data_IF_651953027624
#
_entry.id   IF_651953027624
#
_cell.length_a   1.000
_cell.length_b   1.000
_cell.length_c   1.000
_cell.angle_alpha   90.00
_cell.angle_beta   90.00
_cell.angle_gamma   90.00
#
_symmetry.space_group_name_H-M   'P 1'
#
loop_
_entity.id
_entity.type
_entity.pdbx_description
1 polymer ?
#
# COMPACT_ATOMS: atom_id res chain seq x y z
N UNK A 1 2.72 -7.73 -11.01
CA UNK A 1 3.29 -6.56 -11.45
C UNK A 1 2.75 -6.22 -13.18
N UNK A 2 2.84 -5.26 -13.97
CA UNK A 2 2.94 -4.95 -15.41
C UNK A 2 5.00 -5.14 -15.05
N UNK A 3 5.05 -4.79 -16.48
CA UNK A 3 6.38 -5.49 -16.55
C UNK A 3 7.11 -3.05 -16.89
N UNK A 4 8.46 -3.14 -15.60
CA UNK A 4 8.58 -1.92 -15.09
C UNK A 4 9.01 -1.07 -16.21
N UNK A 5 9.45 -1.31 -17.66
CA UNK A 5 9.30 -0.23 -18.86
C UNK A 5 8.10 0.26 -19.07
N UNK A 6 7.38 -0.80 -18.94
CA UNK A 6 5.86 -0.83 -19.47
C UNK A 6 5.13 0.74 -18.84
N UNK A 7 5.35 0.82 -17.42
CA UNK A 7 4.90 2.02 -16.27
C UNK A 7 6.34 2.77 -16.08
N UNK A 8 7.06 2.59 -16.77
CA UNK A 8 7.85 4.10 -16.93
C UNK A 8 7.26 4.82 -18.29
N UNK A 9 7.09 3.79 -19.30
CA UNK A 9 6.71 4.91 -19.71
C UNK A 9 5.54 5.05 -20.30
N UNK A 10 4.65 5.08 -19.49
CA UNK A 10 3.42 5.29 -19.33
C UNK A 10 3.32 7.06 -18.39
N UNK A 11 4.39 6.79 -17.50
CA UNK A 11 4.87 8.18 -17.32
C UNK A 11 5.17 9.17 -17.73
N UNK A 12 6.03 8.81 -18.70
CA UNK A 12 6.53 9.56 -19.83
C UNK A 12 5.38 10.25 -20.85
N UNK A 13 4.77 9.30 -21.07
CA UNK A 13 3.66 9.55 -22.14
C UNK A 13 2.26 10.52 -21.23
N UNK A 14 2.25 10.31 -19.80
CA UNK A 14 1.77 11.54 -19.34
C UNK A 14 2.42 12.64 -19.22
N UNK A 15 3.30 12.89 -18.96
CA UNK A 15 4.08 13.82 -18.95
C UNK A 15 4.18 14.64 -20.45
N UNK A 16 4.67 14.11 -21.43
CA UNK A 16 4.54 14.53 -23.08
C UNK A 16 2.78 15.43 -23.03
N UNK A 17 1.70 14.45 -22.88
CA UNK A 17 0.54 15.22 -22.95
C UNK A 17 0.28 16.07 -22.01
N UNK A 18 0.59 16.28 -21.16
CA UNK A 18 0.50 17.63 -19.98
C UNK A 18 1.80 18.79 -21.07
N UNK A 19 2.58 18.73 -21.70
CA UNK A 19 3.50 19.51 -22.55
C UNK A 19 2.54 19.62 -23.68
N UNK A 20 1.93 18.89 -24.56
CA UNK A 20 1.07 18.92 -25.52
C UNK A 20 -0.26 20.01 -25.18
N UNK A 21 -0.38 19.76 -24.48
CA UNK A 21 -1.68 20.43 -23.68
C UNK A 21 -1.66 22.18 -22.83
N UNK A 22 -0.60 21.92 -22.73
CA UNK A 22 0.08 23.46 -21.92
C UNK A 22 -0.75 23.01 -20.72
N UNK A 23 -0.66 21.94 -19.73
CA UNK A 23 -1.40 21.52 -18.64
C UNK A 23 0.32 22.03 -17.43
N UNK A 24 0.64 22.81 -16.90
CA UNK A 24 1.61 23.53 -16.24
C UNK A 24 1.48 22.67 -14.60
N UNK A 25 0.33 22.98 -14.35
CA UNK A 25 0.26 22.12 -12.97
C UNK A 25 -0.31 20.77 -12.57
N UNK A 26 -0.21 19.89 -13.62
CA UNK A 26 -0.38 18.72 -13.27
C UNK A 26 0.72 17.97 -12.62
N UNK A 27 -0.07 16.92 -12.17
CA UNK A 27 0.50 15.68 -11.00
C UNK A 27 0.54 14.87 -11.35
N UNK A 28 1.66 13.88 -11.58
CA UNK A 28 1.70 12.59 -11.49
C UNK A 28 1.85 12.20 -10.00
N UNK A 29 1.15 11.22 -9.77
CA UNK A 29 1.48 10.38 -8.83
C UNK A 29 1.94 8.87 -8.93
N UNK A 30 3.26 8.19 -8.74
CA UNK A 30 3.23 7.01 -9.49
C UNK A 30 3.40 6.33 -8.05
N UNK A 31 2.46 5.22 -8.11
CA UNK A 31 2.34 3.94 -7.41
C UNK A 31 2.85 2.62 -7.37
N UNK A 32 3.66 2.19 -6.59
CA UNK A 32 4.02 0.80 -6.63
C UNK A 32 3.08 -0.11 -5.54
N UNK A 33 3.19 -1.24 -6.27
CA UNK A 33 2.23 -2.35 -5.22
C UNK A 33 3.34 -3.36 -5.01
N UNK A 34 4.78 -3.46 -4.99
CA UNK A 34 5.72 -4.11 -5.69
C UNK A 34 6.35 -4.81 -3.96
N UNK A 35 5.52 -4.25 -2.86
CA UNK A 35 5.51 -4.65 -1.82
C UNK A 35 5.66 -5.97 -1.45
N UNK A 36 4.14 -5.65 -1.73
CA UNK A 36 2.99 -7.15 -1.46
C UNK A 36 3.27 -8.38 -3.02
N UNK A 37 3.46 -7.94 -3.85
CA UNK A 37 3.70 -8.40 -5.34
C UNK A 37 4.61 -9.46 -5.55
N UNK A 38 3.96 -10.86 -5.68
CA UNK A 38 5.04 -12.18 -5.52
C UNK A 38 5.54 -12.43 -7.16
N UNK A 39 4.49 -11.58 -8.22
CA UNK A 39 5.02 -12.11 -9.17
C UNK A 39 4.44 -11.37 -11.13
N UNK A 40 5.22 -11.12 -12.03
CA UNK A 40 5.60 -10.53 -12.61
C UNK A 40 5.11 -11.06 -14.26
N UNK A 41 3.96 -10.71 -15.30
CA UNK A 41 4.18 -10.75 -16.92
C UNK A 41 5.08 -11.53 -17.15
N UNK A 42 6.10 -10.68 -17.15
CA UNK A 42 7.99 -11.31 -18.08
C UNK A 42 8.66 -10.40 -17.62
N UNK A 43 9.94 -10.96 -17.98
CA UNK A 43 11.41 -11.06 -17.70
C UNK A 43 11.14 -9.06 -18.51
N UNK A 44 11.98 -8.34 -17.72
CA UNK A 44 12.45 -6.85 -18.18
C UNK A 44 13.50 -6.94 -19.44
N UNK A 45 13.61 -6.30 -20.26
CA UNK A 45 14.52 -6.31 -21.30
C UNK A 45 15.80 -5.53 -20.91
N UNK A 46 17.14 -6.41 -21.10
CA UNK A 46 18.51 -5.92 -20.68
C UNK A 46 18.82 -6.07 -22.24
N UNK A 47 19.73 -4.23 -22.32
CA UNK A 47 20.65 -4.04 -22.95
C UNK A 47 21.92 -4.22 -22.88
N UNK A 48 22.24 -4.18 -21.61
CA UNK A 48 23.71 -4.36 -21.19
C UNK A 48 23.20 -4.45 -19.83
N UNK A 49 24.70 -5.15 -19.38
CA UNK A 49 24.68 -5.38 -17.78
C UNK A 49 24.42 -4.30 -17.27
N UNK A 50 24.24 -4.08 -15.99
CA UNK A 50 23.61 -3.16 -14.78
C UNK A 50 22.73 -2.46 -15.16
N UNK A 51 21.97 -2.24 -16.36
CA UNK A 51 21.02 -1.69 -16.74
C UNK A 51 19.48 -1.89 -15.62
N UNK A 52 18.89 -1.04 -16.13
CA UNK A 52 17.37 -1.15 -15.24
C UNK A 52 16.96 -2.14 -15.59
N UNK A 53 17.14 -2.77 -16.39
CA UNK A 53 16.13 -3.84 -16.98
C UNK A 53 16.93 -5.37 -16.07
N UNK A 54 18.24 -5.19 -16.03
CA UNK A 54 19.10 -6.51 -15.62
C UNK A 54 18.90 -6.19 -13.80
N UNK A 55 19.00 -4.74 -13.45
CA UNK A 55 18.58 -4.51 -11.71
C UNK A 55 17.32 -4.81 -11.50
N UNK A 56 15.86 -5.16 -12.59
CA UNK A 56 14.52 -6.26 -11.99
C UNK A 56 14.86 -7.28 -12.30
N UNK A 57 15.58 -7.81 -12.95
CA UNK A 57 15.67 -9.37 -13.51
C UNK A 57 16.58 -10.04 -11.75
N UNK A 58 17.11 -9.34 -11.40
CA UNK A 58 17.96 -9.62 -10.41
C UNK A 58 16.90 -10.21 -9.21
N UNK A 59 15.81 -9.39 -9.17
CA UNK A 59 14.32 -9.96 -8.15
C UNK A 59 13.94 -10.95 -8.46
N UNK A 60 14.50 -11.68 -10.10
CA UNK A 60 13.35 -12.86 -9.84
C UNK A 60 13.55 -13.89 -9.43
N UNK A 61 13.00 -14.97 -9.18
CA UNK A 61 13.46 -16.64 -8.59
C UNK A 61 14.12 -17.03 -9.71
N UNK A 62 14.92 -17.89 -10.19
CA UNK A 62 15.92 -18.41 -10.89
C UNK A 62 16.22 -19.70 -10.17
N UNK A 63 16.59 -20.52 -11.34
CA UNK A 63 17.59 -21.97 -11.02
C UNK A 63 18.57 -21.65 -12.09
N UNK A 64 19.90 -22.27 -11.12
CA UNK A 64 21.07 -22.30 -12.19
C UNK A 64 21.17 -22.95 -13.15
N UNK A 65 21.58 -22.83 -14.35
CA UNK A 65 21.82 -23.67 -15.90
C UNK A 65 23.19 -24.02 -15.92
N UNK A 66 23.24 -25.57 -15.81
CA UNK A 66 24.55 -25.72 -16.48
C UNK A 66 24.76 -25.76 -17.65
N UNK A 67 26.10 -25.07 -18.15
CA UNK A 67 26.35 -24.73 -19.56
C UNK A 67 25.90 -23.61 -20.06
N UNK A 68 25.60 -23.39 -21.20
CA UNK A 68 25.17 -22.48 -21.98
C UNK A 68 23.50 -22.08 -21.95
N UNK A 69 23.28 -23.14 -21.03
CA UNK A 69 21.26 -23.11 -21.46
C UNK A 69 20.70 -23.94 -22.74
N UNK A 70 19.77 -23.91 -22.66
CA UNK A 70 19.16 -24.10 -24.10
C UNK A 70 18.59 -23.05 -24.78
N UNK A 71 18.20 -23.59 -26.69
CA UNK A 71 17.95 -22.36 -27.40
C UNK A 71 16.60 -21.93 -27.20
N UNK A 72 16.30 -20.61 -27.03
CA UNK A 72 15.56 -19.71 -26.37
C UNK A 72 14.93 -19.92 -25.01
N UNK A 73 16.28 -20.46 -24.08
CA UNK A 73 16.26 -19.85 -22.55
C UNK A 73 16.25 -18.18 -22.70
N UNK A 74 15.88 -17.44 -21.10
CA UNK A 74 16.47 -16.14 -20.88
C UNK A 74 16.84 -16.73 -20.26
N UNK A 75 18.35 -15.86 -20.28
CA UNK A 75 19.59 -15.90 -19.04
C UNK A 75 19.61 -14.48 -18.51
N UNK A 76 19.82 -14.74 -17.29
CA UNK A 76 20.13 -13.81 -16.05
C UNK A 76 21.62 -14.37 -15.59
N UNK A 77 22.59 -13.34 -16.20
CA UNK A 77 23.81 -13.17 -15.55
C UNK A 77 24.00 -13.08 -13.99
N UNK A 78 23.74 -14.09 -12.83
CA UNK A 78 23.93 -13.52 -11.47
C UNK A 78 25.41 -14.07 -10.49
N UNK A 79 26.25 -13.01 -10.25
CA UNK A 79 27.71 -13.18 -9.87
C UNK A 79 28.26 -14.40 -10.40
N UNK A 80 28.47 -14.49 -11.90
CA UNK A 80 29.54 -15.28 -12.93
C UNK A 80 28.62 -16.11 -13.62
N UNK A 81 27.53 -16.63 -12.41
CA UNK A 81 26.59 -17.80 -12.91
C UNK A 81 25.62 -17.27 -14.05
N UNK A 82 25.46 -18.66 -14.94
CA UNK A 82 24.04 -18.47 -15.55
C UNK A 82 22.61 -19.16 -15.20
N UNK A 83 21.34 -18.15 -14.46
CA UNK A 83 20.48 -18.66 -14.10
C UNK A 83 19.49 -18.05 -14.84
N UNK A 84 18.30 -19.25 -14.67
CA UNK A 84 16.80 -18.93 -15.69
C UNK A 84 15.85 -18.75 -14.84
N UNK A 85 14.83 -17.85 -15.58
CA UNK A 85 13.81 -17.58 -14.28
C UNK A 85 13.04 -18.44 -14.71
N UNK A 86 12.45 -18.54 -13.29
CA UNK A 86 11.64 -19.97 -12.98
C UNK A 86 9.97 -19.25 -13.31
N UNK A 87 9.40 -20.13 -14.56
CA UNK A 87 8.44 -20.01 -14.90
C UNK A 87 7.29 -21.11 -14.34
N UNK A 88 6.25 -20.24 -13.71
CA UNK A 88 4.79 -21.02 -13.38
C UNK A 88 4.19 -21.59 -14.24
N UNK A 89 3.38 -22.32 -14.00
CA UNK A 89 2.35 -23.09 -15.36
C UNK A 89 1.18 -22.00 -15.31
N UNK A 90 1.04 -20.78 -14.95
CA UNK A 90 0.66 -19.47 -15.18
C UNK A 90 0.55 -18.65 -16.93
N UNK A 91 2.21 -19.13 -16.94
CA UNK A 91 3.44 -18.42 -17.63
C UNK A 91 3.59 -17.25 -16.67
N UNK A 92 3.58 -17.03 -15.81
CA UNK A 92 3.78 -15.57 -14.97
C UNK A 92 5.68 -15.98 -14.36
N UNK A 93 6.41 -14.97 -13.71
CA UNK A 93 7.46 -15.45 -13.18
C UNK A 93 7.17 -14.73 -12.10
N UNK A 94 8.21 -15.95 -11.02
CA UNK A 94 8.18 -15.33 -9.53
C UNK A 94 9.26 -14.19 -9.27
N UNK A 95 9.20 -13.48 -8.39
CA UNK A 95 9.93 -12.72 -7.69
C UNK A 95 10.54 -13.55 -6.33
N UNK A 96 12.06 -13.37 -6.06
CA UNK A 96 12.48 -13.63 -4.56
C UNK A 96 11.84 -13.42 -3.39
N UNK A 97 11.54 -14.02 -2.59
CA UNK A 97 10.68 -14.01 -1.30
C UNK A 97 11.69 -12.50 -0.56
N UNK A 98 10.83 -12.11 0.17
CA UNK A 98 11.71 -10.66 0.66
C UNK A 98 12.41 -9.18 0.08
N UNK A 99 12.08 -9.44 -1.44
CA UNK A 99 12.48 -8.42 -2.12
C UNK A 99 11.57 -7.63 -2.18
N UNK A 100 10.43 -7.47 -1.56
CA UNK A 100 9.44 -6.27 -2.20
C UNK A 100 9.74 -4.94 -1.97
N UNK A 101 10.47 -4.67 -0.73
CA UNK A 101 10.81 -3.58 0.03
C UNK A 101 11.90 -2.95 -1.17
N UNK A 102 12.69 -3.57 -1.82
CA UNK A 102 13.81 -3.62 -2.66
C UNK A 102 13.32 -2.82 -3.94
N UNK A 103 12.23 -3.67 -4.54
CA UNK A 103 11.91 -3.60 -5.65
C UNK A 103 11.02 -2.01 -5.77
N UNK A 104 10.76 -2.20 -4.21
CA UNK A 104 9.73 -0.78 -3.89
C UNK A 104 10.67 0.65 -4.59
N UNK A 105 11.78 0.50 -3.76
CA UNK A 105 12.78 1.64 -3.85
C UNK A 105 12.91 1.61 -5.09
N UNK A 106 13.58 0.79 -5.61
CA UNK A 106 13.75 0.71 -7.13
C UNK A 106 12.85 1.24 -8.07
N UNK A 107 11.74 0.95 -7.93
CA UNK A 107 10.31 1.54 -8.26
C UNK A 107 10.27 2.99 -8.23
N UNK A 108 10.13 3.78 -6.71
CA UNK A 108 10.37 4.79 -6.25
C UNK A 108 10.97 5.28 -7.10
N UNK A 109 12.49 5.54 -7.24
CA UNK A 109 13.69 6.08 -7.38
C UNK A 109 13.72 6.32 -9.06
N UNK A 110 13.11 5.24 -10.07
CA UNK A 110 12.39 5.37 -11.28
C UNK A 110 11.70 5.84 -11.98
N UNK A 111 10.67 5.68 -10.65
CA UNK A 111 9.60 6.31 -11.58
C UNK A 111 9.56 8.61 -11.19
N UNK A 112 10.31 8.84 -10.25
CA UNK A 112 10.95 10.33 -10.14
C UNK A 112 12.26 10.42 -11.08
N UNK A 113 12.84 9.78 -11.40
CA UNK A 113 13.59 9.66 -12.44
C UNK A 113 13.48 10.19 -13.78
N UNK A 114 11.74 9.45 -14.08
CA UNK A 114 11.13 9.45 -15.66
C UNK A 114 10.04 10.11 -15.46
N UNK A 115 9.97 11.31 -14.27
CA UNK A 115 8.64 12.66 -14.43
C UNK A 115 7.70 12.21 -13.33
N UNK A 116 7.74 11.12 -12.61
CA UNK A 116 6.61 11.47 -11.69
C UNK A 116 7.32 12.43 -10.57
N UNK A 117 6.10 12.77 -9.83
CA UNK A 117 6.17 13.95 -8.67
C UNK A 117 6.05 14.06 -7.44
N UNK A 118 4.81 12.78 -7.70
CA UNK A 118 5.18 12.36 -5.98
C UNK A 118 4.87 10.54 -5.87
N UNK A 119 4.87 10.13 -5.26
CA UNK A 119 5.27 8.28 -4.35
C UNK A 119 4.23 8.13 -3.89
N UNK A 120 3.54 6.77 -4.50
CA UNK A 120 2.43 6.38 -3.17
C UNK A 120 2.91 5.15 -3.57
N UNK A 121 3.72 4.11 -2.17
CA UNK A 121 3.55 3.15 -1.79
C UNK A 121 2.84 2.60 -1.13
N UNK A 122 1.82 1.90 -2.07
CA UNK A 122 1.14 0.46 -0.97
C UNK A 122 1.54 -0.17 -0.41
N UNK A 123 0.75 -0.53 0.81
CA UNK A 123 1.65 -1.10 2.30
C UNK A 123 0.62 -2.11 2.58
N UNK A 124 0.66 -3.51 2.79
CA UNK A 124 -0.67 -4.24 3.72
C UNK A 124 -0.86 -4.53 4.98
N UNK A 125 -0.05 -2.99 5.60
CA UNK A 125 -0.43 -2.45 7.12
C UNK A 125 0.31 -1.59 7.07
N UNK A 126 -0.52 -0.37 8.29
CA UNK A 126 -0.12 0.97 8.67
C UNK A 126 1.09 0.66 9.43
N UNK A 127 1.84 0.58 8.85
CA UNK A 127 3.26 0.17 9.66
C UNK A 127 4.57 1.84 9.45
N UNK A 128 4.23 2.60 10.27
CA UNK A 128 5.25 3.56 10.47
C UNK A 128 7.02 3.54 9.36
N UNK A 129 7.38 2.54 10.67
CA UNK A 129 8.98 2.41 10.37
C UNK A 129 9.38 1.70 9.06
N UNK A 130 8.24 0.62 8.73
CA UNK A 130 8.19 0.02 7.38
C UNK A 130 8.10 0.85 6.31
N UNK A 131 7.49 1.91 6.31
CA UNK A 131 7.35 3.14 5.63
C UNK A 131 8.38 3.67 5.41
N UNK A 132 8.76 4.20 6.45
CA UNK A 132 10.29 4.94 7.11
C UNK A 132 11.36 4.71 6.25
N UNK A 133 11.67 3.30 6.58
CA UNK A 133 13.10 2.67 6.08
C UNK A 133 12.82 2.50 4.65
N UNK A 134 12.26 2.10 3.93
CA UNK A 134 12.02 2.65 2.28
C UNK A 134 12.01 4.18 1.82
N UNK A 135 11.46 4.93 2.71
CA UNK A 135 11.60 6.16 2.46
C UNK A 135 12.96 7.09 2.59
N UNK A 136 13.83 6.69 3.84
CA UNK A 136 14.85 7.10 3.35
C UNK A 136 16.24 6.11 2.56
N UNK A 137 15.77 5.27 2.44
CA UNK A 137 16.71 4.75 0.95
C UNK A 137 16.43 5.50 0.29
N UNK A 138 15.26 5.65 -0.28
CA UNK A 138 14.76 6.68 -1.38
C UNK A 138 15.60 7.96 -1.71
N UNK A 139 15.57 8.65 -0.22
CA UNK A 139 16.30 9.35 0.20
C UNK A 139 17.38 10.30 -0.47
N UNK A 140 18.14 8.92 -0.09
CA UNK A 140 19.90 8.57 -0.07
C UNK A 140 19.84 8.48 -1.64
N UNK A 141 19.11 8.72 -2.63
CA UNK A 141 19.06 8.75 -4.04
C UNK A 141 18.28 10.19 -4.42
N UNK A 142 17.37 10.26 -4.53
CA UNK A 142 16.65 11.42 -4.75
C UNK A 142 16.06 11.97 -3.33
N UNK A 143 17.17 12.80 -2.79
CA UNK A 143 16.64 13.91 -1.39
C UNK A 143 15.47 14.16 -1.15
N UNK A 144 14.78 14.74 -2.24
CA UNK A 144 13.97 15.90 -2.31
C UNK A 144 12.49 14.88 -2.65
N UNK A 145 12.40 13.39 -2.57
CA UNK A 145 11.62 12.70 -2.92
C UNK A 145 10.37 13.18 -1.78
N UNK A 146 9.01 12.95 -2.33
CA UNK A 146 7.69 13.30 -2.12
C UNK A 146 6.67 12.40 -1.90
N UNK A 147 5.83 12.17 -1.15
CA UNK A 147 5.11 10.60 -1.20
C UNK A 147 3.91 10.99 -0.32
N UNK A 148 2.93 9.79 -1.13
CA UNK A 148 1.59 10.16 -0.47
C UNK A 148 1.42 8.83 0.47
N UNK A 149 0.49 8.68 1.05
CA UNK A 149 0.14 7.45 1.62
C UNK A 149 -1.19 7.46 1.87
N UNK A 150 -1.72 6.04 1.61
CA UNK A 150 -3.15 5.56 1.86
C UNK A 150 -3.80 4.85 3.00
N UNK A 151 -3.97 5.88 3.94
CA UNK A 151 -4.81 5.08 4.72
C UNK A 151 -6.27 4.37 4.67
N UNK A 152 -5.59 3.00 4.02
CA UNK A 152 -6.30 1.76 3.54
C UNK A 152 -7.96 2.07 4.28
N UNK A 153 -9.07 1.92 4.04
CA UNK A 153 -10.15 1.25 5.29
C UNK A 153 -10.62 -0.20 5.03
N UNK A 154 -9.35 -0.70 4.48
CA UNK A 154 -9.53 -2.31 4.14
C UNK A 154 -8.21 -2.93 4.68
N UNK A 155 -7.51 -1.96 5.68
CA UNK A 155 -6.69 -2.50 6.97
C UNK A 155 -7.32 -2.90 7.98
N UNK A 156 -7.26 -3.69 8.92
CA UNK A 156 -7.85 -3.54 10.63
C UNK A 156 -6.88 -2.97 10.63
N UNK A 157 -7.38 -1.87 11.07
CA UNK A 157 -6.44 -0.60 11.73
C UNK A 157 -6.45 -1.14 13.67
N UNK A 158 -7.48 -1.65 14.28
CA UNK A 158 -7.34 -1.96 15.64
C UNK A 158 -6.52 -3.03 15.84
N UNK A 159 -6.82 -4.35 14.95
CA UNK A 159 -5.60 -5.37 15.71
C UNK A 159 -4.59 -4.84 14.55
N UNK A 160 -3.83 -4.63 13.54
CA UNK A 160 -2.89 -3.68 13.55
C UNK A 160 -2.02 -2.84 14.57
N UNK A 161 -3.06 -1.79 15.05
CA UNK A 161 -1.97 -1.19 16.38
C UNK A 161 -2.17 -2.11 17.57
N UNK A 162 -3.06 -2.62 18.05
CA UNK A 162 -3.12 -3.48 19.29
C UNK A 162 -2.03 -4.50 18.85
N UNK A 163 -1.50 -4.96 18.01
CA UNK A 163 -0.42 -5.58 17.58
C UNK A 163 1.01 -5.22 17.87
N UNK A 164 0.87 -4.03 17.54
CA UNK A 164 2.04 -3.21 17.72
C UNK A 164 2.14 -2.35 18.70
N UNK A 165 1.40 -2.17 19.25
CA UNK A 165 1.51 -1.98 21.09
C UNK A 165 1.83 -3.53 21.98
N UNK A 166 1.34 -3.99 21.62
CA UNK A 166 1.45 -5.99 22.24
C UNK A 166 2.68 -6.24 22.47
N UNK A 167 3.37 -6.19 21.09
CA UNK A 167 4.63 -6.17 20.53
C UNK A 167 5.80 -5.42 20.96
N UNK A 168 5.59 -3.55 21.07
CA UNK A 168 6.18 -3.07 21.48
C UNK A 168 6.44 -3.08 23.31
N UNK A 169 5.15 -3.30 23.76
CA UNK A 169 5.50 -4.06 25.23
C UNK A 169 6.43 -4.99 25.73
N UNK A 170 5.72 -6.33 24.68
CA UNK A 170 6.82 -7.39 25.68
C UNK A 170 8.07 -6.84 24.71
N UNK A 171 8.74 -6.20 23.83
CA UNK A 171 9.89 -5.91 23.51
C UNK A 171 11.13 -5.24 24.46
N UNK A 172 10.05 -4.28 25.19
CA UNK A 172 9.91 -3.50 26.19
C UNK A 172 10.16 -4.09 27.96
N UNK A 173 10.16 -5.77 28.36
CA UNK A 173 9.79 -6.14 29.16
C UNK A 173 8.19 -5.87 29.79
N UNK A 174 7.40 -5.19 29.73
CA UNK A 174 6.31 -5.00 30.08
C UNK A 174 5.29 -6.20 29.97
N UNK A 175 4.55 -6.79 31.21
CA UNK A 175 3.62 -7.52 31.66
C UNK A 175 2.47 -7.34 30.42
N UNK A 176 2.15 -8.58 29.95
CA UNK A 176 1.30 -8.46 28.79
C UNK A 176 0.71 -10.31 28.81
N UNK A 177 0.63 -10.57 30.41
CA UNK A 177 0.22 -12.08 30.11
C UNK A 177 -1.35 -11.65 30.72
N UNK A 178 -1.65 -10.40 30.72
CA UNK A 178 -3.57 -10.42 30.65
C UNK A 178 -4.12 -10.28 29.41
N UNK A 179 -3.25 -10.38 28.38
CA UNK A 179 -3.80 -10.54 26.66
C UNK A 179 -3.22 -11.91 25.91
N UNK A 180 -4.25 -11.97 25.48
CA UNK A 180 -4.05 -13.67 24.30
C UNK A 180 -3.80 -12.48 23.13
N UNK A 181 -2.46 -12.85 22.50
CA UNK A 181 -2.21 -12.00 21.21
C UNK A 181 -2.81 -13.20 20.13
N UNK A 182 -3.53 -13.55 20.15
CA UNK A 182 -4.57 -14.57 19.27
C UNK A 182 -6.04 -13.45 19.18
N UNK A 183 -6.21 -12.87 20.44
CA UNK A 183 -7.63 -12.46 20.59
C UNK A 183 -7.77 -10.90 20.78
N UNK A 184 -6.85 -10.18 20.43
CA UNK A 184 -6.61 -8.65 20.14
C UNK A 184 -7.88 -7.91 19.83
N UNK A 185 -8.38 -8.74 18.96
CA UNK A 185 -9.57 -8.01 18.35
C UNK A 185 -10.79 -8.28 19.65
N UNK A 186 -10.76 -9.08 20.71
CA UNK A 186 -12.09 -9.34 21.81
C UNK A 186 -12.15 -7.75 22.27
N UNK A 187 -13.95 -7.78 22.13
CA UNK A 187 -14.39 -6.43 22.90
C UNK A 187 -13.70 -6.37 24.27
N UNK A 188 -13.69 -7.66 24.80
CA UNK A 188 -13.10 -8.08 26.60
C UNK A 188 -11.78 -6.55 26.63
N UNK A 189 -10.89 -6.57 25.89
CA UNK A 189 -10.27 -5.24 25.27
C UNK A 189 -10.45 -4.28 25.17
N UNK A 190 -11.48 -3.91 24.74
CA UNK A 190 -12.15 -2.10 24.68
C UNK A 190 -11.63 -1.69 26.39
N UNK A 191 -11.49 -0.57 26.14
CA UNK A 191 -11.37 0.27 27.84
C UNK A 191 -9.78 -0.33 28.44
N UNK A 192 -9.05 -0.99 27.83
CA UNK A 192 -7.96 -1.78 28.54
C UNK A 192 -6.96 -0.56 28.12
N UNK A 193 -5.82 -0.56 28.83
CA UNK A 193 -4.26 0.21 28.55
C UNK A 193 -3.70 0.31 26.90
N UNK A 194 -3.90 -1.16 26.65
CA UNK A 194 -3.43 -1.69 25.23
C UNK A 194 -4.38 -0.77 24.34
N UNK A 195 -5.59 -1.33 24.71
CA UNK A 195 -6.67 -0.19 23.34
C UNK A 195 -6.27 1.29 23.31
N UNK A 196 -6.42 1.76 24.71
CA UNK A 196 -6.51 3.32 24.53
C UNK A 196 -4.73 3.38 23.93
N UNK A 197 -3.89 2.83 24.12
CA UNK A 197 -2.55 3.33 23.26
C UNK A 197 -2.64 2.89 22.09
N UNK A 198 -3.38 2.02 21.53
CA UNK A 198 -3.40 1.76 20.13
C UNK A 198 -4.39 2.55 19.43
N UNK A 199 -5.35 3.48 20.06
CA UNK A 199 -6.63 4.08 19.73
C UNK A 199 -5.48 5.37 19.40
N UNK A 200 -4.85 5.73 20.53
CA UNK A 200 -3.55 6.94 20.64
C UNK A 200 -2.73 6.81 19.28
N UNK A 201 -2.17 5.68 18.83
CA UNK A 201 -1.16 5.63 17.74
C UNK A 201 -2.31 5.66 16.64
N UNK A 202 -3.52 5.73 16.54
CA UNK A 202 -4.10 5.81 15.38
C UNK A 202 -4.58 7.07 14.99
N UNK A 203 -4.58 7.57 16.33
CA UNK A 203 -5.14 8.79 16.12
C UNK A 203 -4.28 10.36 15.59
N UNK A 204 -2.85 9.35 16.03
CA UNK A 204 -1.52 10.59 16.19
C UNK A 204 -1.25 10.27 15.03
N UNK A 205 -1.26 8.29 13.49
CA UNK A 205 -0.78 7.99 12.78
C UNK A 205 0.12 9.24 11.84
N UNK A 206 -0.78 9.93 11.02
CA UNK A 206 -0.88 10.91 10.29
C UNK A 206 0.41 11.85 10.55
N UNK A 207 0.36 12.57 11.65
CA UNK A 207 1.44 13.13 12.48
C UNK A 207 2.53 12.40 12.88
N UNK A 208 2.94 11.18 13.29
CA UNK A 208 3.80 10.69 13.61
C UNK A 208 4.20 10.37 11.56
N UNK A 209 3.31 9.98 11.05
CA UNK A 209 4.03 9.80 9.94
C UNK A 209 4.67 10.73 9.13
N UNK A 210 4.11 11.87 8.94
CA UNK A 210 4.40 13.41 8.68
C UNK A 210 6.31 13.52 9.12
N UNK A 211 6.08 13.62 10.99
CA UNK A 211 7.28 13.34 11.59
C UNK A 211 8.17 12.47 10.91
N UNK A 212 8.27 10.95 10.70
CA UNK A 212 8.71 10.12 10.75
C UNK A 212 9.50 9.75 9.53
N UNK A 213 8.60 10.21 8.38
CA UNK A 213 8.73 9.88 6.94
C UNK A 213 8.57 10.94 5.91
N UNK A 214 8.48 12.14 6.62
CA UNK A 214 7.97 13.59 5.28
C UNK A 214 6.71 13.60 4.82
N UNK A 215 6.02 12.77 4.78
CA UNK A 215 4.17 12.39 4.58
C UNK A 215 3.47 13.23 4.83
N UNK A 216 2.86 14.01 4.12
CA UNK A 216 1.86 15.17 4.83
C UNK A 216 1.02 15.28 3.97
N UNK A 217 0.72 14.20 2.55
CA UNK A 217 -1.05 13.86 1.71
C UNK A 217 -0.67 12.88 1.90
N UNK A 218 -2.21 12.67 2.76
CA UNK A 218 -2.63 11.35 2.92
C UNK A 218 -4.51 11.01 1.79
N UNK A 219 -4.26 10.11 1.55
CA UNK A 219 -5.59 9.46 0.91
C UNK A 219 -6.33 8.77 2.20
N UNK A 220 -7.48 8.77 2.05
CA UNK A 220 -8.51 7.61 2.44
C UNK A 220 -9.51 6.99 1.58
N UNK A 221 -8.76 6.07 0.95
CA UNK A 221 -10.05 5.33 -0.23
C UNK A 221 -11.22 4.70 0.12
N UNK A 222 -11.87 4.76 -0.38
CA UNK A 222 -13.59 4.34 -0.39
C UNK A 222 -14.24 4.92 0.59
N UNK A 223 -14.41 5.34 1.33
CA UNK A 223 -14.71 5.70 2.62
C UNK A 223 -15.69 6.34 2.73
N UNK A 224 -16.49 7.00 1.50
CA UNK A 224 -17.87 6.70 0.90
C UNK A 224 -18.79 5.48 0.52
N UNK A 225 -17.82 4.88 0.15
CA UNK A 225 -18.37 3.27 -0.32
C UNK A 225 -18.79 2.51 1.64
N UNK A 226 -17.76 2.77 2.22
CA UNK A 226 -17.90 1.48 3.44
C UNK A 226 -19.08 2.30 4.28
N UNK A 227 -19.14 3.86 4.44
CA UNK A 227 -20.12 4.36 4.51
C UNK A 227 -21.17 4.32 4.40
N UNK A 228 -21.56 3.87 2.94
CA UNK A 228 -22.66 4.16 2.19
C UNK A 228 -23.00 2.35 2.41
N UNK A 229 -22.14 1.93 2.22
CA UNK A 229 -22.40 -0.15 2.78
C UNK A 229 -23.44 0.40 4.05
N UNK A 230 -22.94 0.31 5.04
CA UNK A 230 -22.60 0.25 6.52
C UNK A 230 -24.48 0.59 6.65
N UNK A 231 -24.53 1.68 6.44
CA UNK A 231 -26.24 2.97 6.10
C UNK A 231 -26.83 1.92 5.55
N UNK A 232 -27.07 1.17 4.13
CA UNK A 232 -27.51 1.00 3.98
C UNK A 232 -28.16 -0.52 4.19
N UNK A 233 -26.88 -1.59 4.77
CA UNK A 233 -27.36 -2.74 5.55
C UNK A 233 -28.28 -2.02 6.58
N UNK A 234 -27.72 -1.44 7.69
CA UNK A 234 -28.68 -0.60 8.26
C UNK A 234 -29.90 -0.49 7.98
N UNK A 235 -30.39 0.29 7.43
CA UNK A 235 -31.40 0.63 6.85
C UNK A 235 -32.17 -0.70 6.41
N UNK A 236 -31.46 -1.80 5.69
CA UNK A 236 -32.30 -2.48 5.11
C UNK A 236 -32.76 -3.60 6.11
N UNK A 237 -32.09 -3.86 7.20
CA UNK A 237 -32.43 -5.03 8.30
C UNK A 237 -33.49 -4.29 8.81
N UNK A 238 -33.32 -2.82 9.31
CA UNK A 238 -34.24 -2.17 10.32
C UNK A 238 -35.92 -2.11 9.39
N UNK A 239 -35.92 -1.65 7.56
CA UNK A 239 -36.88 -1.48 6.86
C UNK A 239 -38.04 -2.98 6.58
N UNK A 240 -37.05 -3.78 6.07
CA UNK A 240 -37.36 -5.19 5.84
C UNK A 240 -37.51 -6.24 7.09
N UNK A 241 -37.27 -5.91 8.66
CA UNK A 241 -37.92 -6.36 9.82
C UNK A 241 -39.25 -5.58 10.27
N UNK A 242 -39.28 -5.39 11.50
CA UNK A 242 -40.81 -4.95 11.92
C UNK A 242 -40.84 -3.20 12.36
N UNK A 243 -39.90 -2.94 11.57
CA UNK A 243 -40.05 -1.59 11.73
C UNK A 243 -40.57 -0.47 10.82
N UNK A 244 -40.05 -1.36 9.86
CA UNK A 244 -40.94 -0.71 8.22
C UNK A 244 -39.67 0.91 8.08
N UNK A 245 -40.76 1.74 7.64
CA UNK A 245 -40.78 3.27 7.72
C UNK A 245 -40.45 3.85 8.81
N UNK A 246 -40.71 3.53 9.92
CA UNK A 246 -40.34 4.17 11.32
C UNK A 246 -39.18 3.70 11.82
N UNK A 247 -38.30 2.68 11.00
CA UNK A 247 -36.87 2.58 10.99
C UNK A 247 -36.08 3.40 10.21
N UNK A 248 -36.41 4.14 8.89
CA UNK A 248 -35.90 5.10 8.60
C UNK A 248 -36.20 6.08 9.00
N UNK A 249 -37.52 6.35 9.35
CA UNK A 249 -37.96 7.60 10.08
C UNK A 249 -36.41 7.95 11.21
N UNK A 250 -36.82 7.01 12.27
CA UNK A 250 -35.65 6.96 13.15
C UNK A 250 -34.28 6.86 13.22
N UNK A 251 -33.59 6.51 11.89
CA UNK A 251 -32.12 6.27 12.06
C UNK A 251 -31.66 7.19 11.15
N UNK A 252 -32.47 7.55 9.76
CA UNK A 252 -31.90 8.62 9.39
C UNK A 252 -32.64 10.27 8.59
N UNK A 253 -33.59 10.09 8.48
CA UNK A 253 -34.31 11.02 8.87
C UNK A 253 -34.45 12.31 9.76
N UNK A 254 -34.58 11.70 11.13
CA UNK A 254 -34.52 12.36 12.01
C UNK A 254 -33.44 12.79 12.85
N UNK A 255 -32.39 11.77 12.91
CA UNK A 255 -30.93 12.26 12.11
C UNK A 255 -30.38 13.60 11.75
N UNK A 256 -30.51 13.18 10.57
CA UNK A 256 -30.30 14.50 9.60
C UNK A 256 -30.84 15.83 10.20
N UNK A 257 -32.21 15.89 10.83
CA UNK A 257 -32.89 17.03 11.02
C UNK A 257 -31.99 17.39 11.90
N UNK A 258 -31.69 16.86 13.30
CA UNK A 258 -31.14 16.77 14.46
C UNK A 258 -29.47 17.56 14.26
N UNK A 259 -28.76 16.70 13.34
CA UNK A 259 -27.48 16.90 12.84
C UNK A 259 -27.35 18.52 12.16
N UNK A 260 -28.24 18.82 11.30
CA UNK A 260 -28.36 19.88 10.53
C UNK A 260 -27.56 19.65 9.29
N UNK A 261 -27.84 18.34 8.90
CA UNK A 261 -27.07 17.80 7.80
C UNK A 261 -27.32 18.92 6.22
N UNK A 262 -26.34 19.58 6.02
CA UNK A 262 -26.96 20.45 4.88
C UNK A 262 -26.87 20.46 3.69
N UNK A 263 -26.57 18.82 3.05
CA UNK A 263 -26.78 18.36 1.74
C UNK A 263 -28.57 17.75 1.53
N UNK A 264 -29.30 17.68 2.94
CA UNK A 264 -30.72 17.05 2.79
C UNK A 264 -31.22 18.47 3.24
N UNK A 265 -32.14 18.54 2.42
CA UNK A 265 -33.65 19.54 3.04
C UNK A 265 -34.92 18.69 3.06
N UNK A 266 -35.58 18.23 3.65
CA UNK A 266 -36.99 18.31 4.64
C UNK A 266 -37.64 19.10 4.10
N UNK A 267 -39.31 18.49 3.32
CA UNK A 267 -39.91 19.39 3.14
C UNK A 267 -41.30 19.79 4.80
#
# INVERSE_FOLDING_TARGET
>A
TVPHEDFLQKIRAIRYAFLELGVEDGVIVARTDSLGAGLTKQIAYVKEEGDLGDQYNAFLDCEEVDGAGQPGDVLINRDGKLMRPKRLPSNLYQFRAGTGADRCVLDCITSLQNGADLLWIETEKPHIEQIAGMVDRIREVVPNAKLVYNNSPSFNWTLNFRQQVFDTWEENGKDVSAYDRAKLMSVDYDGTDLAAEADERIRTFQKDAAKRAGIFHHLITLPTYHTAALSTDNLAREYFGEQAMLGYVKNVQRKEIREGIACVRHQ
#
